data_IF_258189266353
#
_entry.id   IF_258189266353
#
_cell.length_a   1.000
_cell.length_b   1.000
_cell.length_c   1.000
_cell.angle_alpha   90.00
_cell.angle_beta   90.00
_cell.angle_gamma   90.00
#
_symmetry.space_group_name_H-M   'P 1'
#
loop_
_entity.id
_entity.type
_entity.pdbx_description
1 polymer ?
#
# COMPACT_ATOMS: atom_id res chain seq x y z
N UNK A 1 -5.17 -0.52 -21.49
CA UNK A 1 -6.06 -0.04 -22.06
C UNK A 1 -7.74 0.00 -21.08
N UNK A 2 -7.47 0.27 -19.85
CA UNK A 2 -8.64 0.45 -18.84
C UNK A 2 -10.17 1.29 -18.95
N UNK A 3 -9.90 2.00 -20.64
CA UNK A 3 -10.86 3.07 -20.42
C UNK A 3 -11.68 3.06 -21.66
N UNK A 4 -11.69 1.92 -22.15
CA UNK A 4 -12.30 1.30 -23.70
C UNK A 4 -13.87 0.98 -23.55
N UNK A 5 -14.83 0.96 -22.23
CA UNK A 5 -16.03 0.43 -22.10
C UNK A 5 -16.80 1.74 -21.68
N UNK A 6 -16.18 2.80 -21.63
CA UNK A 6 -16.78 4.07 -20.72
C UNK A 6 -17.78 4.70 -22.46
N UNK A 7 -17.22 4.29 -23.54
CA UNK A 7 -17.24 4.84 -24.97
C UNK A 7 -18.89 4.29 -25.12
N UNK A 8 -19.20 3.38 -25.26
CA UNK A 8 -20.22 2.64 -25.27
C UNK A 8 -21.46 3.03 -24.20
N UNK A 9 -21.49 3.62 -23.25
CA UNK A 9 -22.24 3.36 -22.25
C UNK A 9 -22.72 5.42 -22.16
N UNK A 10 -24.61 5.19 -22.48
CA UNK A 10 -24.62 6.79 -22.64
C UNK A 10 -25.85 7.27 -21.55
N UNK A 11 -24.89 6.35 -20.19
CA UNK A 11 -25.67 7.22 -19.04
C UNK A 11 -24.67 8.08 -18.45
N UNK A 12 -24.56 8.72 -17.39
CA UNK A 12 -24.04 9.31 -16.27
C UNK A 12 -22.31 8.76 -16.12
N UNK A 13 -21.08 9.22 -16.69
CA UNK A 13 -19.45 8.77 -16.52
C UNK A 13 -19.05 9.58 -15.43
N UNK A 14 -18.52 8.55 -14.21
CA UNK A 14 -17.82 9.40 -13.20
C UNK A 14 -16.36 8.55 -13.13
N UNK A 15 -15.29 8.93 -13.29
CA UNK A 15 -14.16 8.58 -13.40
C UNK A 15 -13.68 8.43 -11.65
N UNK A 16 -13.19 7.41 -11.42
CA UNK A 16 -12.53 7.37 -10.02
C UNK A 16 -11.02 7.58 -10.22
N UNK A 17 -10.41 8.71 -10.19
CA UNK A 17 -8.97 8.69 -10.18
C UNK A 17 -7.96 8.93 -9.33
N UNK A 18 -6.96 7.65 -9.07
CA UNK A 18 -6.08 8.18 -8.47
C UNK A 18 -4.47 8.17 -9.20
N UNK A 19 -3.82 9.51 -8.66
CA UNK A 19 -3.04 10.04 -9.33
C UNK A 19 -1.79 10.43 -8.51
N UNK A 20 -0.68 10.19 -8.40
CA UNK A 20 0.54 10.09 -7.34
C UNK A 20 1.45 11.41 -7.70
N UNK A 21 1.33 12.30 -8.66
CA UNK A 21 2.01 13.06 -9.31
C UNK A 21 1.28 14.53 -9.58
N UNK A 22 1.63 15.81 -9.58
CA UNK A 22 1.15 16.98 -9.72
C UNK A 22 0.74 16.81 -11.41
N UNK A 23 1.22 16.63 -12.24
CA UNK A 23 0.60 15.79 -13.68
C UNK A 23 0.17 14.95 -13.80
N UNK A 24 -0.71 14.47 -14.93
CA UNK A 24 -0.88 13.21 -15.27
C UNK A 24 -0.47 13.28 -17.18
N UNK A 25 -0.06 12.24 -17.86
CA UNK A 25 0.65 12.19 -18.86
C UNK A 25 -1.04 12.58 -19.80
N UNK A 26 -0.54 13.83 -20.35
CA UNK A 26 -1.86 13.93 -21.67
C UNK A 26 -3.04 13.15 -22.15
N UNK A 27 -2.25 11.94 -21.92
CA UNK A 27 -2.86 10.90 -22.79
C UNK A 27 -4.49 10.45 -21.98
N UNK A 28 -4.02 10.73 -20.57
CA UNK A 28 -4.87 9.93 -19.35
C UNK A 28 -5.50 11.23 -19.12
N UNK A 29 -5.21 12.58 -19.34
CA UNK A 29 -5.85 13.50 -18.62
C UNK A 29 -6.67 13.93 -19.79
N UNK A 30 -6.72 13.80 -20.70
CA UNK A 30 -7.44 14.33 -21.98
C UNK A 30 -8.81 13.46 -21.99
N UNK A 31 -9.15 12.09 -21.72
CA UNK A 31 -9.63 11.04 -21.75
C UNK A 31 -10.53 11.64 -20.25
N UNK A 32 -9.90 11.98 -19.57
CA UNK A 32 -11.14 12.46 -18.05
C UNK A 32 -12.31 13.45 -18.67
N UNK A 33 -11.77 13.99 -19.47
CA UNK A 33 -12.73 15.81 -19.74
C UNK A 33 -13.71 15.12 -20.19
N UNK A 34 -13.61 13.41 -20.65
CA UNK A 34 -15.39 13.63 -21.25
C UNK A 34 -15.88 12.46 -20.07
N UNK A 35 -15.73 12.51 -18.99
CA UNK A 35 -16.46 12.02 -18.22
C UNK A 35 -17.19 13.25 -17.20
N UNK A 36 -18.56 12.89 -16.98
CA UNK A 36 -19.69 14.23 -16.28
C UNK A 36 -18.80 14.22 -14.83
N UNK A 37 -18.13 13.41 -14.01
CA UNK A 37 -17.17 13.75 -12.87
C UNK A 37 -16.21 13.12 -12.94
N UNK A 38 -15.40 13.82 -12.20
CA UNK A 38 -14.02 13.37 -11.42
C UNK A 38 -13.55 13.09 -10.30
N UNK A 39 -13.79 11.69 -9.44
CA UNK A 39 -13.32 11.77 -8.18
C UNK A 39 -12.02 11.25 -8.08
N UNK A 40 -11.68 12.15 -6.77
CA UNK A 40 -10.34 12.22 -6.74
C UNK A 40 -10.16 12.02 -5.10
N UNK A 41 -8.96 11.33 -4.83
CA UNK A 41 -8.64 10.79 -3.38
C UNK A 41 -8.65 11.70 -2.42
N UNK A 42 -7.84 12.93 -2.62
CA UNK A 42 -7.53 13.55 -1.94
C UNK A 42 -7.96 15.88 -2.45
N UNK A 43 -7.87 16.57 -1.34
CA UNK A 43 -8.05 17.88 -1.94
C UNK A 43 -6.18 18.44 -2.73
N UNK A 44 -5.33 17.79 -2.36
CA UNK A 44 -3.96 18.07 -3.43
C UNK A 44 -4.72 17.67 -4.88
N UNK A 45 -5.25 16.72 -4.76
CA UNK A 45 -5.20 15.56 -5.89
C UNK A 45 -6.24 16.40 -6.63
N UNK A 46 -6.93 16.80 -6.30
CA UNK A 46 -8.35 18.03 -6.68
C UNK A 46 -7.41 19.39 -7.85
N UNK A 47 -6.49 19.74 -6.57
CA UNK A 47 -5.95 20.77 -7.02
C UNK A 47 -5.40 21.02 -8.27
N UNK A 48 -4.32 19.47 -8.16
CA UNK A 48 -3.43 19.60 -9.17
C UNK A 48 -4.49 19.41 -10.55
N UNK A 49 -5.15 18.83 -10.36
CA UNK A 49 -6.21 17.89 -11.39
C UNK A 49 -7.06 19.43 -12.11
N UNK A 50 -7.21 20.57 -11.16
CA UNK A 50 -7.62 22.20 -11.41
C UNK A 50 -6.54 22.72 -12.34
N UNK A 51 -5.50 22.88 -11.80
CA UNK A 51 -4.25 23.26 -12.40
C UNK A 51 -3.86 22.82 -13.62
N UNK A 52 -4.15 21.86 -14.09
CA UNK A 52 -3.90 21.35 -15.06
C UNK A 52 -5.01 21.25 -16.58
N UNK A 53 -5.98 22.21 -15.84
CA UNK A 53 -7.03 22.32 -16.89
C UNK A 53 -8.17 21.95 -16.83
N UNK A 54 -8.58 21.01 -15.64
CA UNK A 54 -9.74 20.31 -15.42
C UNK A 54 -10.72 21.53 -14.89
N UNK A 55 -12.61 21.06 -15.56
CA UNK A 55 -12.94 22.10 -15.11
C UNK A 55 -13.39 22.09 -13.46
N UNK A 56 -13.41 22.59 -12.47
CA UNK A 56 -13.58 22.79 -10.96
C UNK A 56 -14.68 21.48 -10.93
N UNK A 57 -15.78 22.15 -11.07
CA UNK A 57 -17.68 22.07 -11.15
C UNK A 57 -17.51 19.93 -11.33
N UNK A 58 -16.32 19.66 -12.51
CA UNK A 58 -16.54 18.57 -12.61
C UNK A 58 -15.39 17.42 -11.30
N UNK A 59 -14.94 18.07 -10.96
CA UNK A 59 -13.56 17.44 -9.82
C UNK A 59 -14.43 17.04 -8.09
N UNK A 60 -14.62 16.26 -7.88
CA UNK A 60 -15.27 16.24 -6.87
C UNK A 60 -14.37 14.92 -5.98
N UNK A 61 -13.86 15.49 -4.23
CA UNK A 61 -12.92 14.92 -3.03
C UNK A 61 -14.01 13.83 -2.76
N UNK A 62 -13.52 12.80 -3.02
CA UNK A 62 -14.05 11.15 -2.65
C UNK A 62 -12.92 10.50 -1.66
N UNK A 63 -12.77 10.77 -0.75
CA UNK A 63 -11.43 9.64 -0.20
C UNK A 63 -11.43 8.43 -0.32
N UNK A 64 -10.74 8.04 -0.11
CA UNK A 64 -10.45 6.20 -0.08
C UNK A 64 -10.67 5.94 1.63
N UNK A 65 -11.58 5.04 1.82
CA UNK A 65 -11.69 4.46 2.77
C UNK A 65 -11.66 3.33 3.17
N UNK A 66 -11.66 3.01 4.80
CA UNK A 66 -11.53 1.45 5.56
C UNK A 66 -12.93 1.80 6.07
N UNK A 67 -12.84 0.19 6.19
CA UNK A 67 -13.73 -0.55 7.05
C UNK A 67 -13.77 -0.12 8.44
N UNK A 68 -13.95 0.46 8.93
CA UNK A 68 -13.74 0.55 10.71
C UNK A 68 -14.48 -0.78 11.79
N UNK A 69 -15.48 -1.08 10.73
CA UNK A 69 -15.83 -2.49 11.75
C UNK A 69 -15.46 -3.58 11.57
N UNK A 70 -14.06 -3.50 10.55
CA UNK A 70 -13.35 -4.77 10.24
C UNK A 70 -11.63 -4.15 10.68
N UNK A 71 -11.56 -3.44 10.29
CA UNK A 71 -9.87 -3.02 10.83
C UNK A 71 -9.84 -2.03 11.83
N UNK A 72 -10.09 -2.25 13.05
CA UNK A 72 -10.34 -1.94 14.63
C UNK A 72 -9.40 -2.74 15.42
N UNK A 73 -8.98 -2.06 16.37
CA UNK A 73 -8.39 -3.03 17.02
C UNK A 73 -9.20 -3.73 18.46
N UNK A 74 -8.79 -5.34 18.24
CA UNK A 74 -9.53 -6.10 19.04
C UNK A 74 -8.44 -6.98 20.03
N UNK A 75 -8.48 -6.65 21.45
CA UNK A 75 -7.80 -7.51 22.46
C UNK A 75 -8.15 -8.66 22.62
N UNK A 76 -9.14 -9.09 21.74
CA UNK A 76 -9.84 -10.76 22.41
C UNK A 76 -8.87 -11.17 21.21
N UNK A 77 -8.34 -11.00 20.45
CA UNK A 77 -7.31 -11.57 18.97
C UNK A 77 -6.25 -11.78 20.03
N UNK A 78 -5.74 -13.02 20.02
CA UNK A 78 -4.58 -13.76 20.23
C UNK A 78 -3.57 -14.66 18.88
N UNK A 79 -2.34 -14.12 19.18
CA UNK A 79 -1.41 -14.55 17.84
C UNK A 79 -0.33 -15.35 18.86
N UNK A 80 0.17 -16.31 17.74
CA UNK A 80 1.29 -17.13 18.41
C UNK A 80 2.39 -16.39 18.62
N UNK A 81 2.71 -15.43 17.84
CA UNK A 81 3.92 -14.83 18.19
C UNK A 81 3.91 -13.96 18.87
N UNK A 82 3.19 -13.69 19.69
CA UNK A 82 2.57 -12.50 20.58
C UNK A 82 2.82 -12.99 21.83
N UNK A 83 2.93 -14.03 21.98
CA UNK A 83 3.55 -14.73 23.38
C UNK A 83 4.37 -14.12 24.37
N UNK A 84 5.78 -14.33 23.76
CA UNK A 84 6.62 -13.38 23.82
C UNK A 84 6.71 -11.63 24.00
N UNK A 85 7.47 -10.82 25.38
CA UNK A 85 7.39 -9.95 25.19
C UNK A 85 7.79 -8.83 24.39
N UNK A 86 8.45 -9.06 23.29
CA UNK A 86 9.06 -8.26 22.35
C UNK A 86 8.35 -7.47 21.98
N UNK A 87 8.49 -6.42 21.72
CA UNK A 87 7.84 -5.18 20.64
C UNK A 87 8.07 -5.64 19.30
N UNK A 88 6.95 -5.99 18.45
CA UNK A 88 6.85 -6.11 16.66
C UNK A 88 6.53 -5.22 16.16
N UNK A 89 7.46 -4.51 15.63
CA UNK A 89 7.09 -3.56 13.67
C UNK A 89 6.83 -4.20 12.75
N UNK A 90 5.86 -4.31 12.23
CA UNK A 90 5.59 -4.43 10.81
C UNK A 90 5.39 -3.64 9.34
N UNK A 91 5.77 -4.44 8.81
CA UNK A 91 6.13 -3.85 7.57
C UNK A 91 5.67 -5.03 6.24
N UNK A 92 4.37 -4.34 6.08
CA UNK A 92 3.22 -5.03 4.76
C UNK A 92 3.20 -4.58 3.61
N UNK A 93 3.33 -5.12 2.37
CA UNK A 93 3.42 -4.44 0.91
C UNK A 93 4.01 -5.53 0.16
N UNK A 94 4.68 -4.82 -0.66
CA UNK A 94 5.44 -5.33 -1.66
C UNK A 94 6.81 -4.92 -1.44
N UNK A 95 8.33 -5.68 -1.50
CA UNK A 95 9.05 -5.39 -1.80
C UNK A 95 9.24 -4.31 -2.73
N UNK A 96 9.69 -3.68 -3.48
CA UNK A 96 9.33 -2.23 -3.43
C UNK A 96 10.11 -0.96 -3.44
N UNK A 97 11.25 -1.10 -4.27
CA UNK A 97 11.68 0.70 -3.71
C UNK A 97 10.80 2.07 -3.92
N UNK A 98 9.69 1.82 -4.41
CA UNK A 98 8.89 3.06 -4.14
C UNK A 98 8.17 2.76 -2.63
N UNK A 99 8.54 1.76 -2.08
CA UNK A 99 7.76 1.39 -0.86
C UNK A 99 9.07 1.77 0.23
N UNK A 100 10.44 1.72 -0.17
CA UNK A 100 11.95 2.19 0.51
C UNK A 100 11.96 0.34 1.39
N UNK A 101 11.60 -0.92 1.15
CA UNK A 101 11.28 -1.92 1.76
C UNK A 101 12.80 -1.99 2.39
N UNK A 102 13.99 -1.99 1.42
CA UNK A 102 14.77 -2.29 1.57
C UNK A 102 15.83 -1.43 2.90
N UNK A 103 15.41 -0.19 2.56
CA UNK A 103 15.83 1.23 3.71
C UNK A 103 15.10 0.44 4.93
N UNK A 104 13.96 0.33 4.99
CA UNK A 104 13.37 0.34 6.33
C UNK A 104 14.19 -0.99 7.14
N UNK A 105 14.00 -2.20 6.12
CA UNK A 105 14.78 -2.82 7.02
C UNK A 105 16.34 -2.59 6.98
N UNK A 106 16.92 -1.92 7.06
CA UNK A 106 18.58 -1.54 6.92
C UNK A 106 18.42 -0.58 8.11
N UNK A 107 17.58 0.24 7.89
CA UNK A 107 17.36 1.13 9.56
C UNK A 107 17.27 0.48 10.45
N UNK A 108 15.93 -0.56 10.59
CA UNK A 108 15.58 -1.29 11.80
C UNK A 108 16.82 -1.92 12.30
N UNK A 109 17.79 -2.43 11.35
CA UNK A 109 18.95 -3.32 11.94
C UNK A 109 19.83 -2.08 12.10
N UNK A 110 20.07 -1.01 11.59
CA UNK A 110 20.86 -0.09 13.00
C UNK A 110 20.57 0.41 13.45
N UNK A 111 19.11 0.84 14.01
CA UNK A 111 18.19 1.62 14.89
C UNK A 111 19.01 0.42 16.41
N UNK A 112 18.14 -0.34 15.97
CA UNK A 112 18.06 -1.80 17.26
C UNK A 112 19.52 -2.63 17.10
N UNK A 113 19.92 -2.33 18.66
CA UNK A 113 20.68 -4.00 18.68
C UNK A 113 20.19 -4.65 19.00
N UNK A 114 20.90 -6.21 19.08
CA UNK A 114 20.79 -7.68 18.93
C UNK A 114 19.99 -8.08 20.29
N UNK A 115 20.14 -7.05 21.42
CA UNK A 115 19.67 -7.32 22.52
C UNK A 115 18.66 -6.63 23.01
N UNK A 116 17.91 -5.58 22.16
CA UNK A 116 16.78 -5.03 22.46
C UNK A 116 15.72 -6.34 22.05
N UNK A 117 14.50 -6.29 23.19
CA UNK A 117 13.65 -7.11 22.64
C UNK A 117 12.49 -6.24 21.85
N UNK A 118 13.03 -6.33 20.09
CA UNK A 118 12.29 -5.99 19.33
C UNK A 118 12.05 -6.84 17.90
N UNK A 119 11.09 -7.19 17.41
CA UNK A 119 10.81 -8.19 16.01
C UNK A 119 10.64 -7.22 14.75
N UNK A 120 11.01 -7.26 13.58
CA UNK A 120 10.37 -7.09 12.64
C UNK A 120 9.83 -7.89 11.73
N UNK A 121 8.37 -7.81 11.56
CA UNK A 121 7.58 -8.71 11.08
C UNK A 121 6.90 -8.09 9.35
N UNK A 122 7.67 -9.39 8.77
CA UNK A 122 7.57 -8.62 7.51
C UNK A 122 6.71 -9.57 6.36
N UNK A 123 5.99 -8.70 5.86
CA UNK A 123 5.15 -9.64 4.88
C UNK A 123 5.28 -8.67 3.45
N UNK A 124 5.78 -9.20 2.44
CA UNK A 124 6.48 -8.00 1.71
C UNK A 124 7.18 -8.91 0.11
N UNK A 125 6.33 -9.77 0.17
CA UNK A 125 6.85 -11.05 -1.33
C UNK A 125 6.17 -9.51 -2.36
N UNK A 126 7.02 -9.99 -3.52
CA UNK A 126 6.42 -9.41 -4.40
C UNK A 126 6.68 -10.11 -6.25
N UNK A 127 5.41 -10.98 -6.07
CA UNK A 127 4.89 -12.03 -7.46
C UNK A 127 5.11 -11.01 -8.37
N UNK A 128 5.19 -9.68 -8.49
CA UNK A 128 5.27 -9.17 -9.74
C UNK A 128 6.40 -8.75 -10.16
N UNK A 129 7.62 -8.68 -9.22
CA UNK A 129 9.10 -8.00 -9.64
C UNK A 129 9.70 -8.82 -10.42
N UNK A 130 10.59 -8.27 -11.11
CA UNK A 130 11.35 -9.36 -12.42
C UNK A 130 12.50 -9.03 -12.15
N UNK A 131 12.69 -9.03 -11.24
CA UNK A 131 14.56 -9.07 -10.28
C UNK A 131 15.32 -10.09 -9.90
N UNK A 132 14.43 -11.43 -10.15
CA UNK A 132 15.57 -12.66 -10.14
C UNK A 132 14.87 -13.14 -9.20
N UNK A 133 14.18 -12.79 -8.22
CA UNK A 133 14.02 -13.38 -6.70
C UNK A 133 12.91 -14.05 -6.57
N UNK A 134 12.41 -15.23 -6.07
CA UNK A 134 10.87 -16.02 -5.82
C UNK A 134 10.47 -15.20 -4.61
N UNK A 135 11.15 -14.90 -3.36
CA UNK A 135 10.69 -15.18 -2.02
C UNK A 135 11.28 -13.93 -1.47
N UNK A 136 10.86 -13.52 -0.28
CA UNK A 136 11.70 -12.16 1.07
C UNK A 136 13.07 -12.90 1.47
N UNK A 137 13.40 -14.31 1.92
CA UNK A 137 14.42 -14.77 2.13
C UNK A 137 15.26 -15.03 0.92
N UNK A 138 15.16 -15.03 -0.12
CA UNK A 138 16.43 -14.46 -1.66
C UNK A 138 16.57 -13.20 -1.29
N UNK A 139 15.48 -12.25 -1.39
CA UNK A 139 16.33 -10.85 -1.36
C UNK A 139 16.82 -10.57 -0.28
N UNK A 140 16.55 -11.26 1.23
CA UNK A 140 17.46 -11.11 2.49
C UNK A 140 18.81 -11.06 2.48
N UNK A 141 18.91 -12.60 1.77
CA UNK A 141 20.35 -13.58 2.03
C UNK A 141 21.31 -12.08 1.10
N UNK A 142 20.64 -11.64 -0.50
CA UNK A 142 21.53 -11.15 -1.61
C UNK A 142 21.66 -9.52 -0.91
N UNK A 143 20.89 -9.26 0.42
CA UNK A 143 21.33 -7.69 -0.14
C UNK A 143 21.97 -7.99 1.84
N UNK A 144 22.60 -8.97 1.81
CA UNK A 144 23.13 -9.28 3.53
C UNK A 144 22.60 -8.53 4.85
N UNK A 145 21.37 -8.64 4.49
CA UNK A 145 20.45 -8.29 6.00
C UNK A 145 19.79 -9.13 5.97
N UNK A 146 20.46 -10.85 6.45
CA UNK A 146 19.84 -11.43 7.05
C UNK A 146 19.71 -11.50 8.68
N UNK A 147 18.80 -11.53 9.98
CA UNK A 147 18.94 -11.26 10.99
C UNK A 147 17.56 -11.84 11.78
N UNK A 148 18.03 -12.80 12.62
CA UNK A 148 16.85 -13.35 13.84
C UNK A 148 15.81 -12.34 14.00
N UNK A 149 15.83 -11.17 13.70
CA UNK A 149 14.96 -10.15 14.59
C UNK A 149 13.98 -10.15 13.41
N UNK A 150 14.36 -10.44 12.25
CA UNK A 150 13.37 -10.29 10.93
C UNK A 150 12.67 -11.70 11.35
N UNK A 151 11.35 -11.40 11.04
CA UNK A 151 9.90 -12.82 11.20
C UNK A 151 9.17 -12.41 9.99
N UNK A 152 9.67 -13.09 9.12
CA UNK A 152 8.57 -13.52 7.78
C UNK A 152 7.22 -14.10 7.81
N UNK A 153 6.68 -13.28 7.86
CA UNK A 153 4.85 -14.00 7.47
C UNK A 153 4.18 -13.93 6.42
N UNK A 154 3.72 -15.05 6.24
CA UNK A 154 2.22 -15.39 4.94
C UNK A 154 1.42 -15.17 5.77
N UNK A 155 0.47 -14.57 4.52
CA UNK A 155 -1.12 -14.42 5.46
C UNK A 155 -1.97 -15.17 4.24
N UNK A 156 -2.01 -16.58 4.47
CA UNK A 156 -3.01 -17.27 3.24
C UNK A 156 -4.52 -16.87 3.19
N UNK A 157 -5.14 -16.36 3.99
CA UNK A 157 -6.44 -15.91 3.84
C UNK A 157 -6.48 -14.87 4.31
N UNK A 158 -7.12 -13.79 3.67
CA UNK A 158 -7.74 -12.37 4.24
C UNK A 158 -7.84 -12.05 5.57
N UNK A 159 -7.88 -13.35 6.50
CA UNK A 159 -9.10 -13.37 7.82
C UNK A 159 -7.66 -13.35 8.74
N UNK A 160 -6.75 -13.92 8.15
CA UNK A 160 -5.58 -13.71 9.32
C UNK A 160 -4.97 -12.59 9.01
N UNK A 161 -4.83 -12.40 7.83
CA UNK A 161 -4.29 -10.67 7.52
C UNK A 161 -4.69 -9.34 8.53
N UNK A 162 -6.03 -9.88 8.58
CA UNK A 162 -7.09 -8.89 9.57
C UNK A 162 -6.86 -8.99 10.99
N UNK A 163 -6.94 -10.37 11.61
CA UNK A 163 -6.57 -10.60 12.78
C UNK A 163 -5.35 -10.12 13.14
N UNK A 164 -4.38 -10.37 12.39
CA UNK A 164 -2.95 -9.63 12.48
C UNK A 164 -3.04 -8.22 12.83
N UNK A 165 -3.18 -7.26 12.05
CA UNK A 165 -3.97 -5.90 11.92
C UNK A 165 -4.62 -5.63 13.39
N UNK A 166 -5.68 -6.68 13.54
CA UNK A 166 -6.48 -6.11 14.76
C UNK A 166 -5.69 -6.09 16.18
N UNK A 167 -4.41 -6.99 16.14
CA UNK A 167 -3.64 -7.28 17.20
C UNK A 167 -2.83 -6.21 17.91
N UNK A 168 -2.44 -5.17 16.55
CA UNK A 168 -1.20 -4.29 16.74
C UNK A 168 -1.48 -3.48 17.35
#
# INVERSE_FOLDING_TARGET
>A
DHFFYYEEYDGPKIAYNVWESTRQPSQFFNKLKDFDQVWVASNWQRDCTIEQGMNPDKVKVIPEAVDGNIFQPNSSVTLPEYKDERFKFVLFGRWDYRKSTKEIIECFLQEFSKDEPVDLVLSIDNLFAKDGFDNTEDRLKHYNLEDPRLKIKHFPTREEYIKYLQKG
#
